data_IF_448577502140
#
_entry.id   IF_448577502140
#
_cell.length_a   1.000
_cell.length_b   1.000
_cell.length_c   1.000
_cell.angle_alpha   90.00
_cell.angle_beta   90.00
_cell.angle_gamma   90.00
#
_symmetry.space_group_name_H-M   'P 1'
#
loop_
_entity.id
_entity.type
_entity.pdbx_description
1 polymer ?
#
# COMPACT_ATOMS: atom_id res chain seq x y z
N UNK A 1 3.80 -8.54 -22.86
CA UNK A 1 4.70 -7.18 -22.56
C UNK A 1 4.71 -7.18 -20.85
N UNK A 2 5.89 -6.68 -20.66
CA UNK A 2 5.75 -7.16 -18.76
C UNK A 2 5.36 -6.12 -18.10
N UNK A 3 4.09 -6.22 -17.51
CA UNK A 3 3.80 -5.79 -16.60
C UNK A 3 3.80 -4.69 -15.73
N UNK A 4 3.64 -3.54 -15.79
CA UNK A 4 3.81 -2.15 -15.30
C UNK A 4 3.70 -2.09 -13.67
N UNK A 5 4.13 -2.66 -12.51
CA UNK A 5 4.03 -2.43 -11.38
C UNK A 5 4.40 -0.86 -10.26
N UNK A 6 3.16 -0.57 -9.93
CA UNK A 6 3.84 0.35 -8.57
C UNK A 6 3.33 -0.02 -7.43
N UNK A 7 4.54 -0.34 -6.60
CA UNK A 7 5.18 -0.43 -5.20
C UNK A 7 5.33 0.70 -4.33
N UNK A 8 4.07 1.23 -3.69
CA UNK A 8 3.43 2.10 -3.02
C UNK A 8 4.43 1.77 -1.23
N UNK A 9 4.62 2.97 -0.14
CA UNK A 9 5.23 2.46 0.45
C UNK A 9 6.67 1.89 0.94
N UNK A 10 7.49 1.78 -0.33
CA UNK A 10 8.68 1.44 -1.01
C UNK A 10 9.88 1.68 -0.04
N UNK A 11 9.95 3.03 0.64
CA UNK A 11 10.81 2.96 2.09
C UNK A 11 10.85 2.07 3.17
N UNK A 12 9.54 1.72 3.05
CA UNK A 12 9.02 1.12 4.74
C UNK A 12 9.77 -0.05 4.99
N UNK A 13 9.33 -0.45 5.69
CA UNK A 13 10.37 -2.07 6.17
C UNK A 13 9.63 -3.09 5.52
N UNK A 14 8.66 -3.68 4.80
CA UNK A 14 8.53 -4.27 3.55
C UNK A 14 8.70 -3.96 2.40
N UNK A 15 8.26 -2.76 2.05
CA UNK A 15 8.66 -1.99 0.85
C UNK A 15 10.26 -2.02 0.29
N UNK A 16 11.18 -2.31 1.55
CA UNK A 16 12.81 -2.57 0.92
C UNK A 16 12.93 -4.04 0.38
N UNK A 17 12.73 -4.49 1.21
CA UNK A 17 12.40 -6.31 1.13
C UNK A 17 11.69 -6.99 -0.41
N UNK A 18 10.57 -6.35 -0.25
CA UNK A 18 9.45 -6.43 -1.84
C UNK A 18 10.66 -5.72 -2.64
N UNK A 19 10.58 -4.84 -2.82
CA UNK A 19 10.95 -3.81 -3.92
C UNK A 19 12.37 -4.80 -4.89
N UNK A 20 13.29 -5.39 -4.58
CA UNK A 20 14.36 -6.27 -5.10
C UNK A 20 13.60 -7.31 -5.34
N UNK A 21 13.02 -8.26 -4.87
CA UNK A 21 12.07 -9.01 -5.79
C UNK A 21 11.17 -8.99 -6.51
N UNK A 22 10.36 -7.95 -6.79
CA UNK A 22 9.85 -7.38 -7.89
C UNK A 22 10.58 -6.94 -8.91
N UNK A 23 11.75 -6.29 -8.52
CA UNK A 23 12.77 -5.68 -9.99
C UNK A 23 13.26 -7.07 -10.36
N UNK A 24 13.54 -7.79 -9.60
CA UNK A 24 14.16 -9.30 -10.46
C UNK A 24 12.81 -10.17 -11.29
N UNK A 25 11.61 -9.78 -10.72
CA UNK A 25 10.89 -10.88 -10.92
C UNK A 25 10.53 -9.94 -12.94
N UNK A 26 10.29 -8.48 -12.59
CA UNK A 26 9.40 -7.63 -13.56
C UNK A 26 10.56 -7.15 -14.36
N UNK A 27 11.56 -6.54 -13.86
CA UNK A 27 13.06 -5.85 -14.48
C UNK A 27 12.44 -4.53 -13.48
N UNK A 28 13.81 -3.68 -13.28
CA UNK A 28 13.61 -2.49 -13.08
C UNK A 28 13.02 -1.46 -13.44
N UNK A 29 12.57 -1.08 -14.35
CA UNK A 29 11.99 -0.40 -15.12
C UNK A 29 10.86 -0.32 -15.54
N UNK A 30 10.08 -1.64 -14.89
CA UNK A 30 8.81 -1.59 -14.81
C UNK A 30 8.44 -1.97 -13.18
N UNK A 31 9.31 -1.37 -12.50
CA UNK A 31 8.79 -1.31 -10.79
C UNK A 31 8.91 0.16 -10.34
N UNK A 32 7.69 0.64 -10.09
CA UNK A 32 7.95 2.39 -10.36
C UNK A 32 7.38 2.04 -8.29
N UNK A 33 8.28 2.39 -7.94
CA UNK A 33 8.73 2.57 -6.21
C UNK A 33 8.30 4.04 -6.03
N UNK A 34 7.55 4.09 -5.09
CA UNK A 34 7.11 4.90 -4.43
C UNK A 34 7.17 5.63 -2.92
N UNK A 35 7.44 6.73 -2.31
CA UNK A 35 7.21 6.60 -0.81
C UNK A 35 6.48 8.25 -0.59
N UNK A 36 6.24 8.25 0.96
CA UNK A 36 5.97 9.99 0.86
C UNK A 36 6.53 11.19 0.78
N UNK A 37 7.55 10.79 0.05
CA UNK A 37 8.39 11.99 -0.66
C UNK A 37 8.23 12.12 -1.67
N UNK A 38 7.48 11.52 -2.57
CA UNK A 38 6.94 11.50 -4.36
C UNK A 38 5.92 12.11 -4.30
N UNK A 39 4.96 11.10 -3.45
CA UNK A 39 3.50 11.58 -3.33
C UNK A 39 2.49 11.54 -2.19
N UNK A 40 1.95 12.16 -1.30
CA UNK A 40 1.24 12.37 -0.76
C UNK A 40 -0.24 11.43 -0.47
N UNK A 41 -0.35 10.48 -0.26
CA UNK A 41 -1.50 9.57 -0.42
C UNK A 41 -2.53 10.30 0.63
N UNK A 42 -2.75 11.02 1.38
CA UNK A 42 -3.79 11.87 1.85
C UNK A 42 -4.31 12.88 0.94
N UNK A 43 -3.10 13.40 0.25
CA UNK A 43 -3.67 14.56 -0.79
C UNK A 43 -4.93 13.49 -2.33
N UNK A 44 -5.92 13.43 -2.43
CA UNK A 44 -6.72 13.07 -3.92
C UNK A 44 -6.12 13.50 -5.11
N UNK A 45 -5.36 14.54 -5.09
CA UNK A 45 -5.04 15.33 -6.47
C UNK A 45 -3.25 14.50 -6.52
N UNK A 46 -2.86 14.41 -5.74
CA UNK A 46 -1.17 13.39 -5.57
C UNK A 46 -1.46 11.76 -5.81
N UNK A 47 -2.55 11.46 -4.99
CA UNK A 47 -2.73 10.34 -5.42
C UNK A 47 -3.20 9.96 -6.89
N UNK A 48 -4.29 11.18 -7.27
CA UNK A 48 -4.58 10.82 -8.58
C UNK A 48 -3.30 10.93 -9.89
N UNK A 49 -2.23 11.74 -9.21
CA UNK A 49 -1.23 12.19 -10.34
C UNK A 49 -0.22 11.24 -10.73
N UNK A 50 -0.20 10.10 -9.46
CA UNK A 50 0.40 9.58 -9.10
C UNK A 50 0.04 8.26 -10.50
N UNK A 51 -1.29 7.87 -10.60
CA UNK A 51 -1.59 6.84 -11.20
C UNK A 51 -1.63 7.27 -12.40
N UNK A 52 -1.61 8.71 -13.13
CA UNK A 52 -2.05 9.27 -13.94
C UNK A 52 -0.28 9.16 -15.03
N UNK A 53 0.52 9.55 -14.23
CA UNK A 53 2.40 9.53 -14.33
C UNK A 53 2.70 8.33 -14.43
N UNK A 54 2.42 7.25 -13.48
CA UNK A 54 2.78 6.02 -13.60
C UNK A 54 1.90 4.71 -14.04
N UNK A 55 0.54 4.70 -14.58
CA UNK A 55 -0.66 4.06 -15.18
C UNK A 55 -0.02 2.66 -15.10
N UNK A 56 -0.15 2.06 -13.76
CA UNK A 56 -0.42 0.46 -13.54
C UNK A 56 -0.87 -0.14 -14.07
N UNK A 57 -0.28 -1.56 -14.56
CA UNK A 57 -1.42 -2.57 -14.47
C UNK A 57 -1.44 -3.92 -13.16
N UNK A 58 -0.35 -2.96 -12.39
CA UNK A 58 -0.45 -4.20 -11.20
C UNK A 58 -0.25 -2.86 -9.93
N UNK A 59 -0.72 -3.47 -8.90
CA UNK A 59 -0.72 -2.31 -7.36
C UNK A 59 0.06 -3.15 -6.23
N UNK A 60 0.75 -3.26 -5.65
CA UNK A 60 1.48 -3.56 -4.76
C UNK A 60 1.41 -2.06 -3.39
N UNK A 61 0.14 -2.14 -2.26
CA UNK A 61 -0.12 -1.42 -1.62
C UNK A 61 0.61 -1.44 -0.76
N UNK A 62 1.68 -0.87 -0.19
CA UNK A 62 2.79 -1.30 1.37
C UNK A 62 2.52 0.18 2.45
N UNK A 63 1.87 1.08 1.34
CA UNK A 63 1.66 2.08 2.21
C UNK A 63 0.60 2.48 3.54
N UNK A 64 1.24 2.62 4.27
CA UNK A 64 0.39 2.79 5.90
C UNK A 64 1.15 3.89 6.55
N UNK A 65 0.04 4.47 7.53
CA UNK A 65 0.31 5.17 8.99
C UNK A 65 0.60 3.92 9.85
N UNK A 66 1.90 3.55 10.11
CA UNK A 66 2.50 2.40 11.09
C UNK A 66 3.32 3.24 12.05
N UNK A 67 3.02 2.35 13.27
CA UNK A 67 3.50 2.41 14.65
C UNK A 67 3.63 1.34 15.87
N UNK A 68 4.32 1.28 16.75
CA UNK A 68 4.19 0.68 17.70
C UNK A 68 2.77 0.89 18.68
N UNK A 69 2.42 -0.27 19.63
CA UNK A 69 1.33 -0.29 20.39
C UNK A 69 0.82 0.95 20.93
N UNK A 70 2.40 1.56 21.27
CA UNK A 70 2.05 2.53 22.19
C UNK A 70 1.75 3.81 21.73
N UNK A 71 1.85 4.26 20.34
CA UNK A 71 1.94 5.41 19.26
C UNK A 71 0.53 5.09 18.77
N UNK A 72 -0.23 3.86 18.33
CA UNK A 72 -1.29 3.55 18.02
C UNK A 72 -2.80 4.08 19.20
N UNK A 73 -1.86 3.57 20.54
CA UNK A 73 -3.18 4.18 21.80
C UNK A 73 -2.84 5.84 22.06
N UNK A 74 -2.17 6.11 21.54
CA UNK A 74 -1.56 7.72 21.84
C UNK A 74 -2.79 8.72 20.59
N UNK A 75 -2.62 8.15 19.83
CA UNK A 75 -2.84 8.53 18.00
C UNK A 75 -4.24 8.14 17.45
N UNK A 76 -5.44 6.86 17.82
CA UNK A 76 -6.11 6.05 17.10
C UNK A 76 -6.63 7.49 16.22
N UNK A 77 -7.40 8.20 16.26
CA UNK A 77 -8.33 8.72 15.64
C UNK A 77 -7.15 8.83 14.07
N UNK A 78 -5.80 9.34 13.83
CA UNK A 78 -4.90 9.42 13.36
C UNK A 78 -4.47 8.02 12.64
N UNK A 79 -4.41 6.95 13.31
CA UNK A 79 -4.37 5.90 12.80
C UNK A 79 -5.29 4.93 12.07
N UNK A 80 -7.04 5.25 12.72
CA UNK A 80 -8.05 5.16 11.43
C UNK A 80 -8.18 5.79 10.60
N UNK A 81 -8.00 7.52 10.45
CA UNK A 81 -8.41 7.99 9.60
C UNK A 81 -7.19 8.26 8.07
N UNK A 82 -6.28 7.95 8.71
CA UNK A 82 -4.92 8.04 7.91
C UNK A 82 -4.99 7.22 7.02
N UNK A 83 -5.09 5.66 7.36
CA UNK A 83 -5.16 4.59 6.94
C UNK A 83 -6.51 4.76 6.35
N UNK A 84 -7.45 4.77 6.31
CA UNK A 84 -8.48 4.92 5.79
C UNK A 84 -8.51 5.59 4.53
N UNK A 85 -7.54 7.43 4.71
CA UNK A 85 -7.64 8.04 3.38
C UNK A 85 -6.88 7.56 2.68
N UNK A 86 -5.96 7.06 2.55
CA UNK A 86 -4.56 6.26 1.96
C UNK A 86 -4.78 5.20 0.95
N UNK A 87 -5.97 4.82 1.85
CA UNK A 87 -6.30 3.49 1.28
C UNK A 87 -7.16 3.45 0.24
N UNK A 88 -8.32 3.98 0.53
CA UNK A 88 -9.60 4.62 -0.16
C UNK A 88 -9.11 5.20 -1.47
N UNK A 89 -8.57 6.62 -1.08
CA UNK A 89 -7.88 7.07 -2.92
C UNK A 89 -7.14 5.77 -3.47
N UNK A 90 -6.58 5.08 -3.01
CA UNK A 90 -5.80 4.28 -3.49
C UNK A 90 -6.21 3.58 -4.49
N UNK A 91 -7.58 2.93 -3.65
CA UNK A 91 -8.47 1.86 -4.19
C UNK A 91 -9.19 2.56 -5.19
N UNK A 92 -9.35 3.67 -5.04
CA UNK A 92 -10.45 4.15 -6.34
C UNK A 92 -9.55 4.55 -7.48
N UNK A 93 -8.11 5.19 -7.12
CA UNK A 93 -7.65 5.63 -8.74
C UNK A 93 -7.31 4.12 -9.34
N UNK A 94 -6.52 3.13 -8.47
CA UNK A 94 -6.72 1.54 -9.33
C UNK A 94 -8.18 1.12 -10.02
N UNK A 95 -9.22 1.54 -9.55
CA UNK A 95 -10.43 1.02 -10.27
C UNK A 95 -10.50 2.03 -11.62
N UNK A 96 -10.41 3.17 -11.24
CA UNK A 96 -10.08 4.20 -12.37
C UNK A 96 -9.30 4.04 -13.80
N UNK A 97 -8.14 3.40 -13.52
CA UNK A 97 -7.39 3.35 -14.21
C UNK A 97 -7.41 2.30 -14.48
N UNK A 98 -8.33 1.23 -14.23
CA UNK A 98 -8.38 0.00 -14.79
C UNK A 98 -7.25 -1.03 -13.98
N UNK A 99 -6.62 -0.64 -13.02
CA UNK A 99 -5.41 -1.68 -12.31
C UNK A 99 -6.00 -3.16 -12.68
N UNK A 100 -5.31 -3.99 -13.32
CA UNK A 100 -5.90 -5.85 -13.38
C UNK A 100 -5.56 -6.53 -12.21
N UNK A 101 -4.79 -5.75 -11.12
CA UNK A 101 -4.21 -6.58 -9.50
C UNK A 101 -4.17 -5.06 -8.77
N UNK A 102 -4.60 -5.55 -7.70
CA UNK A 102 -4.37 -4.24 -6.45
C UNK A 102 -3.98 -5.87 -5.31
N UNK A 103 -2.55 -5.89 -4.66
CA UNK A 103 -2.30 -6.64 -3.87
C UNK A 103 -2.46 -5.35 -2.60
N UNK A 104 -3.25 -5.62 -0.76
CA UNK A 104 -3.28 -4.78 0.10
C UNK A 104 -2.58 -5.73 1.02
N UNK A 105 -1.88 -5.62 2.04
CA UNK A 105 -1.86 -6.16 3.15
C UNK A 105 -2.12 -6.09 4.53
N UNK A 106 -3.01 -6.56 5.24
CA UNK A 106 -3.62 -6.36 6.68
C UNK A 106 -2.95 -7.29 7.56
N UNK A 107 -2.65 -7.10 8.19
CA UNK A 107 -1.52 -7.21 10.11
C UNK A 107 -2.61 -8.07 10.41
N UNK A 108 -2.05 -9.49 11.07
CA UNK A 108 -3.07 -10.17 11.58
C UNK A 108 -3.82 -9.38 13.00
N UNK A 109 -3.58 -8.72 13.63
CA UNK A 109 -3.86 -7.53 14.68
C UNK A 109 -5.65 -7.15 14.12
N UNK A 110 -5.91 -7.66 12.86
CA UNK A 110 -7.08 -7.34 11.77
C UNK A 110 -8.18 -8.31 13.08
N UNK A 111 -8.26 -9.69 13.51
CA UNK A 111 -8.64 -10.62 14.38
C UNK A 111 -9.10 -10.08 15.43
N UNK A 112 -9.95 -10.86 15.88
CA UNK A 112 -10.21 -10.67 17.71
C UNK A 112 -9.28 -10.81 18.66
N UNK A 113 -9.15 -10.46 19.61
CA UNK A 113 -8.28 -10.25 20.74
C UNK A 113 -8.78 -11.91 21.08
N UNK A 114 -9.99 -12.69 21.26
CA UNK A 114 -10.08 -13.92 21.64
C UNK A 114 -10.16 -14.81 20.61
N UNK A 115 -10.03 -14.92 19.24
CA UNK A 115 -9.52 -16.03 18.46
C UNK A 115 -8.56 -17.02 18.97
N UNK A 116 -9.42 -18.30 18.46
CA UNK A 116 -8.56 -19.43 19.12
C UNK A 116 -7.42 -19.65 17.73
N UNK A 117 -6.64 -19.95 17.91
CA UNK A 117 -5.30 -20.71 17.27
C UNK A 117 -5.39 -22.10 16.80
N UNK A 118 -5.62 -22.34 15.49
CA UNK A 118 -4.77 -21.32 14.34
C UNK A 118 -5.90 -20.49 13.96
N UNK A 119 -5.33 -19.53 14.35
CA UNK A 119 -6.84 -18.56 13.22
C UNK A 119 -6.50 -18.51 11.97
N UNK A 120 -8.08 -18.80 11.45
CA UNK A 120 -8.23 -18.47 9.88
C UNK A 120 -9.03 -17.41 9.59
N UNK A 121 -9.13 -17.54 8.01
CA UNK A 121 -9.32 -16.12 7.47
C UNK A 121 -11.21 -15.94 7.82
N UNK A 122 -11.97 -16.94 8.00
CA UNK A 122 -13.51 -17.23 8.67
C UNK A 122 -13.57 -16.86 9.98
#
# INVERSE_FOLDING_TARGET
MTEKVLLTGATGFLGRHTQPVLEAHYGAENVASVSSADYDLMDARATKAMFDDINPDVVVHLAAYSGGIGANRAFPADFYFRNTILTALTFEEAARHKVKKLIYTMGGCSYPAKATSPIDED
#
